data_IF_656400419945
#
_entry.id   IF_656400419945
#
_cell.length_a   1.000
_cell.length_b   1.000
_cell.length_c   1.000
_cell.angle_alpha   90.00
_cell.angle_beta   90.00
_cell.angle_gamma   90.00
#
_symmetry.space_group_name_H-M   'P 1'
#
loop_
_entity.id
_entity.type
_entity.pdbx_description
1 polymer ?
#
# COMPACT_ATOMS: atom_id res chain seq x y z
N UNK A 1 -3.93 27.08 -10.73
CA UNK A 1 -4.61 25.84 -10.33
C UNK A 1 -3.00 25.04 -10.23
N UNK A 2 -3.31 23.59 -9.91
CA UNK A 2 -2.63 22.40 -9.79
C UNK A 2 -2.38 21.84 -11.46
N UNK A 3 -1.13 21.45 -11.76
CA UNK A 3 -0.77 21.02 -13.28
C UNK A 3 -1.21 19.87 -13.28
N UNK A 4 -1.54 19.24 -14.21
CA UNK A 4 -1.81 17.62 -14.47
C UNK A 4 -0.98 16.66 -13.86
N UNK A 5 0.33 17.46 -14.20
CA UNK A 5 1.30 16.57 -13.37
C UNK A 5 1.25 16.26 -11.78
N UNK A 6 1.48 17.73 -10.94
CA UNK A 6 0.74 17.68 -9.54
C UNK A 6 0.08 17.10 -9.22
N UNK A 7 -1.63 17.09 -9.93
CA UNK A 7 -2.48 16.27 -9.55
C UNK A 7 -2.80 14.78 -9.49
N UNK A 8 -1.69 14.52 -10.77
CA UNK A 8 -1.06 13.06 -10.56
C UNK A 8 -0.83 12.82 -9.15
N UNK A 9 0.63 12.98 -8.98
CA UNK A 9 1.36 13.13 -8.18
C UNK A 9 0.37 13.19 -6.50
N UNK A 10 -0.56 14.10 -6.49
CA UNK A 10 -0.93 14.07 -5.42
C UNK A 10 -2.26 13.20 -5.25
N UNK A 11 -2.65 12.54 -6.06
CA UNK A 11 -3.58 11.05 -6.42
C UNK A 11 -2.85 10.05 -6.04
N UNK A 12 -1.61 9.75 -6.63
CA UNK A 12 -0.71 8.62 -5.89
C UNK A 12 -0.94 8.76 -3.91
N UNK A 13 -0.95 9.77 -3.57
CA UNK A 13 -0.86 9.83 -1.74
C UNK A 13 -1.99 8.90 -1.13
N UNK A 14 -3.28 8.85 -2.23
CA UNK A 14 -4.62 8.01 -1.72
C UNK A 14 -4.14 6.59 -1.69
N UNK A 15 -3.04 6.22 -2.56
CA UNK A 15 -2.70 4.58 -2.55
C UNK A 15 -2.07 4.10 -1.34
N UNK A 16 -1.45 5.09 -0.49
CA UNK A 16 -0.43 4.98 0.70
C UNK A 16 0.57 4.55 0.78
N UNK A 17 1.06 4.39 -0.28
CA UNK A 17 2.15 3.69 -0.93
C UNK A 17 3.56 5.01 -1.18
N UNK A 18 4.13 5.21 0.23
CA UNK A 18 5.61 6.13 0.01
C UNK A 18 5.88 5.74 -0.78
N UNK A 19 7.21 4.84 -1.30
CA UNK A 19 7.70 5.06 -2.81
C UNK A 19 7.49 4.79 -3.68
N UNK A 20 6.00 4.65 -3.89
CA UNK A 20 5.26 5.04 -5.04
C UNK A 20 4.88 6.42 -5.36
N UNK A 21 4.92 7.15 -3.98
CA UNK A 21 3.70 8.67 -4.40
C UNK A 21 5.57 9.26 -4.37
N UNK A 22 6.67 9.24 -3.95
CA UNK A 22 8.34 9.36 -4.26
C UNK A 22 8.62 9.36 -5.81
N UNK A 23 8.15 8.24 -5.89
CA UNK A 23 8.68 8.25 -7.77
C UNK A 23 8.22 8.56 -8.27
N UNK A 24 6.28 8.76 -8.12
CA UNK A 24 5.94 9.73 -9.05
C UNK A 24 5.71 11.39 -9.24
N UNK A 25 6.33 11.61 -7.66
CA UNK A 25 6.61 13.16 -7.92
C UNK A 25 8.06 13.31 -8.73
N UNK A 26 8.87 12.67 -8.27
CA UNK A 26 10.29 13.23 -9.26
C UNK A 26 10.02 12.59 -10.32
N UNK A 27 9.13 11.97 -10.89
CA UNK A 27 9.04 11.86 -12.40
C UNK A 27 8.37 12.80 -13.26
N UNK A 28 6.98 13.22 -12.37
CA UNK A 28 6.15 14.25 -12.85
C UNK A 28 6.08 15.52 -12.10
N UNK A 29 6.52 16.03 -10.95
CA UNK A 29 6.18 17.38 -10.25
C UNK A 29 7.27 17.28 -9.07
N UNK A 30 8.45 17.50 -9.73
CA UNK A 30 9.83 17.90 -9.07
C UNK A 30 9.39 19.26 -7.95
N UNK A 31 9.00 19.93 -8.28
CA UNK A 31 8.60 21.15 -7.52
C UNK A 31 7.67 20.96 -6.29
N UNK A 32 6.70 19.92 -6.31
CA UNK A 32 6.08 19.69 -5.19
C UNK A 32 7.06 18.58 -4.52
N UNK A 33 8.07 17.75 -5.20
CA UNK A 33 8.47 16.61 -4.39
C UNK A 33 8.75 16.57 -2.75
N UNK A 34 9.59 17.65 -2.49
CA UNK A 34 9.36 17.52 -0.92
C UNK A 34 8.20 18.05 -0.15
N UNK A 35 7.14 18.91 -0.44
CA UNK A 35 6.30 18.92 0.44
C UNK A 35 4.98 17.66 0.21
N UNK A 36 5.36 16.88 -0.87
CA UNK A 36 4.39 15.53 -1.20
C UNK A 36 5.01 14.49 -0.25
N UNK A 37 6.17 14.53 -0.21
CA UNK A 37 7.04 13.36 0.53
C UNK A 37 6.60 13.35 2.44
N UNK A 38 6.70 14.74 2.71
CA UNK A 38 5.91 15.26 4.04
C UNK A 38 5.06 14.56 4.22
N UNK A 39 3.46 15.07 3.14
CA UNK A 39 2.54 14.98 3.32
C UNK A 39 2.49 13.39 3.22
N UNK A 40 2.98 12.72 2.04
CA UNK A 40 3.07 11.04 2.01
C UNK A 40 3.33 9.95 2.98
N UNK A 41 3.69 10.64 4.12
CA UNK A 41 4.32 10.00 5.30
C UNK A 41 3.77 10.33 6.60
N UNK A 42 2.94 11.34 6.44
CA UNK A 42 2.46 11.87 7.59
C UNK A 42 0.76 10.93 7.32
N UNK A 43 0.89 10.40 6.32
CA UNK A 43 -0.23 9.54 6.17
C UNK A 43 -0.58 8.10 7.24
N UNK A 44 0.75 7.81 7.45
CA UNK A 44 0.82 6.54 8.56
C UNK A 44 0.12 6.47 9.39
N UNK A 45 0.23 7.62 10.09
CA UNK A 45 -0.33 8.58 11.22
C UNK A 45 -2.16 8.62 11.41
N UNK A 46 -2.62 9.07 9.72
CA UNK A 46 -3.73 9.10 9.28
C UNK A 46 -4.17 7.56 9.57
N UNK A 47 -4.09 6.96 8.38
CA UNK A 47 -4.44 5.85 8.15
C UNK A 47 -4.27 4.67 9.56
N UNK A 48 -3.61 4.85 10.36
CA UNK A 48 -3.27 3.90 11.83
C UNK A 48 -4.61 4.50 12.73
N UNK A 49 -4.54 6.27 12.98
CA UNK A 49 -5.31 6.53 13.63
C UNK A 49 -7.29 6.74 13.07
N UNK A 50 -7.05 7.48 11.60
CA UNK A 50 -8.56 7.37 11.28
C UNK A 50 -8.96 6.19 10.50
N UNK A 51 -8.64 5.43 10.12
CA UNK A 51 -9.27 4.58 9.73
C UNK A 51 -10.20 3.89 10.51
N UNK A 52 -10.00 3.49 11.62
CA UNK A 52 -10.76 3.15 12.64
C UNK A 52 -12.13 3.56 12.57
N UNK A 53 -12.13 5.01 12.82
CA UNK A 53 -13.53 5.89 12.77
C UNK A 53 -13.75 5.65 11.06
N UNK A 54 -13.74 5.69 10.05
CA UNK A 54 -13.95 5.20 9.07
C UNK A 54 -14.58 4.47 8.50
N UNK A 55 -13.83 2.97 8.85
CA UNK A 55 -14.42 1.00 9.53
C UNK A 55 -15.71 1.26 9.81
N UNK A 56 -15.66 2.24 11.64
CA UNK A 56 -16.78 1.72 12.15
C UNK A 56 -18.20 2.50 11.74
N UNK A 57 -17.53 3.46 11.06
CA UNK A 57 -19.32 4.42 10.58
C UNK A 57 -19.86 4.11 9.08
N UNK A 58 -18.86 2.92 8.42
CA UNK A 58 -19.25 2.57 7.22
C UNK A 58 -19.59 1.26 7.11
N UNK A 59 -19.09 0.35 8.28
CA UNK A 59 -19.20 -1.07 8.49
C UNK A 59 -19.94 -1.11 9.63
N UNK A 60 -21.35 -1.60 9.44
CA UNK A 60 -22.11 -2.07 11.03
C UNK A 60 -21.39 -3.28 11.83
N UNK A 61 -21.32 -3.14 13.00
CA UNK A 61 -20.63 -3.97 14.11
C UNK A 61 -21.12 -5.56 13.93
N UNK A 62 -22.54 -5.48 12.96
CA UNK A 62 -22.73 -7.57 12.74
C UNK A 62 -21.96 -7.84 11.57
N UNK A 63 -21.46 -6.62 10.63
CA UNK A 63 -20.38 -7.14 9.31
C UNK A 63 -19.44 -7.57 10.07
N UNK A 64 -18.79 -6.23 10.77
CA UNK A 64 -17.48 -6.45 11.42
C UNK A 64 -16.92 -7.91 12.11
N UNK A 65 -17.96 -8.33 12.48
CA UNK A 65 -18.20 -9.39 13.67
C UNK A 65 -18.61 -10.78 12.59
N UNK A 66 -18.40 -10.79 11.37
CA UNK A 66 -18.35 -11.56 10.66
C UNK A 66 -17.40 -12.69 10.73
N UNK A 67 -17.24 -13.82 10.63
CA UNK A 67 -16.08 -15.29 11.06
C UNK A 67 -15.76 -15.37 9.51
N UNK A 68 -14.76 -15.34 9.22
CA UNK A 68 -14.41 -15.92 7.70
C UNK A 68 -14.01 -17.62 7.84
N UNK A 69 -15.15 -17.77 7.25
CA UNK A 69 -15.45 -19.85 7.23
C UNK A 69 -13.44 -19.95 6.52
N UNK A 70 -13.16 -21.03 6.85
CA UNK A 70 -12.02 -21.30 6.48
C UNK A 70 -12.11 -22.06 5.11
N UNK A 71 -11.23 -21.83 4.01
CA UNK A 71 -11.31 -22.13 2.76
C UNK A 71 -12.10 -23.83 2.68
N UNK A 72 -13.09 -24.55 2.03
CA UNK A 72 -13.63 -25.54 2.24
C UNK A 72 -12.44 -27.08 1.64
N UNK A 73 -11.41 -26.20 0.62
CA UNK A 73 -9.99 -27.04 0.40
C UNK A 73 -9.16 -26.58 0.91
N UNK A 74 -8.11 -27.54 1.72
CA UNK A 74 -6.68 -27.78 2.33
C UNK A 74 -6.24 -26.84 1.58
N UNK A 75 -5.24 -25.61 1.53
CA UNK A 75 -4.72 -24.59 0.95
C UNK A 75 -3.38 -25.69 0.09
N UNK A 76 -3.53 -25.95 -1.00
CA UNK A 76 -2.28 -26.65 -1.64
C UNK A 76 -1.33 -25.52 -1.09
N UNK A 77 -0.12 -26.94 -0.37
CA UNK A 77 1.11 -26.50 0.03
C UNK A 77 2.22 -26.67 -1.56
N UNK A 78 2.33 -25.69 -1.47
CA UNK A 78 3.40 -25.21 -2.70
C UNK A 78 4.80 -25.57 -2.02
N UNK A 79 5.79 -26.27 -2.71
CA UNK A 79 7.07 -26.72 -2.52
C UNK A 79 7.64 -25.03 -2.30
N UNK A 80 9.07 -24.89 -1.27
CA UNK A 80 9.82 -23.88 -1.53
C UNK A 80 10.64 -23.30 -2.78
N UNK A 81 10.82 -24.69 -3.60
CA UNK A 81 11.43 -24.61 -4.89
C UNK A 81 9.95 -24.18 -6.10
N UNK A 82 8.91 -24.70 -6.21
CA UNK A 82 8.01 -23.79 -6.99
C UNK A 82 7.68 -22.57 -6.44
N UNK A 83 7.74 -22.05 -5.38
CA UNK A 83 7.09 -20.80 -4.96
C UNK A 83 9.15 -19.78 -4.95
N UNK A 84 9.70 -20.30 -5.27
CA UNK A 84 11.00 -19.64 -5.44
C UNK A 84 11.08 -19.65 -7.27
N UNK A 85 10.76 -20.86 -8.15
CA UNK A 85 10.60 -20.69 -9.46
C UNK A 85 9.66 -19.31 -9.69
N UNK A 86 8.32 -19.48 -8.99
CA UNK A 86 7.41 -18.41 -9.38
C UNK A 86 7.80 -17.21 -9.30
N UNK A 87 8.60 -16.86 -8.03
CA UNK A 87 8.98 -15.70 -8.10
C UNK A 87 10.28 -14.65 -8.94
N UNK A 88 10.84 -15.44 -9.36
CA UNK A 88 11.83 -15.33 -10.27
C UNK A 88 11.21 -15.19 -11.28
N UNK A 89 10.36 -16.06 -12.25
CA UNK A 89 9.82 -15.93 -13.57
C UNK A 89 9.04 -14.37 -13.05
N UNK A 90 7.89 -14.17 -12.59
CA UNK A 90 7.26 -13.37 -12.24
C UNK A 90 7.99 -11.99 -11.70
N UNK A 91 9.42 -11.69 -11.22
CA UNK A 91 10.24 -10.45 -11.15
C UNK A 91 10.46 -10.54 -12.49
N UNK A 92 11.36 -11.51 -13.35
CA UNK A 92 12.00 -11.20 -14.55
C UNK A 92 10.62 -10.70 -15.61
N UNK A 93 9.23 -11.20 -15.50
CA UNK A 93 8.37 -11.12 -16.52
C UNK A 93 7.44 -8.89 -16.15
N UNK A 94 7.84 -9.02 -15.08
CA UNK A 94 7.36 -7.79 -14.76
C UNK A 94 8.82 -6.78 -14.50
N UNK A 95 9.38 -6.77 -14.15
CA UNK A 95 10.98 -5.80 -14.74
C UNK A 95 11.14 -5.67 -15.90
N UNK A 96 10.56 -6.78 -17.25
CA UNK A 96 11.13 -6.31 -18.33
C UNK A 96 9.49 -5.81 -18.55
N UNK A 97 8.39 -5.71 -18.26
CA UNK A 97 6.89 -5.23 -18.91
C UNK A 97 7.23 -3.52 -18.30
N UNK A 98 7.60 -3.45 -17.23
CA UNK A 98 7.75 -2.27 -16.25
C UNK A 98 8.97 -1.84 -16.01
N UNK A 99 9.93 -1.43 -16.80
CA UNK A 99 11.53 -1.12 -16.38
C UNK A 99 11.42 -0.25 -15.33
N UNK A 100 11.31 1.44 -15.23
CA UNK A 100 10.79 2.09 -14.04
C UNK A 100 11.10 1.42 -13.13
N UNK A 101 9.64 0.53 -12.68
CA UNK A 101 9.69 0.06 -11.42
C UNK A 101 10.29 -1.22 -11.13
N UNK A 102 11.59 -1.69 -12.06
CA UNK A 102 11.96 -2.60 -11.82
C UNK A 102 12.99 -2.98 -10.90
N UNK A 103 13.52 -1.84 -9.73
CA UNK A 103 14.35 -1.41 -8.27
C UNK A 103 12.86 -2.20 -7.14
N UNK A 104 11.76 -2.14 -7.62
CA UNK A 104 10.71 -2.06 -6.47
C UNK A 104 10.21 -3.49 -7.09
N UNK A 105 9.48 -4.32 -8.24
CA UNK A 105 9.60 -5.44 -8.36
C UNK A 105 10.50 -6.01 -7.65
N UNK A 106 12.08 -6.30 -7.97
CA UNK A 106 13.24 -7.00 -8.04
C UNK A 106 13.12 -7.27 -6.22
N UNK A 107 13.11 -6.23 -5.52
CA UNK A 107 13.14 -5.94 -3.93
C UNK A 107 11.98 -6.74 -3.41
N UNK A 108 10.92 -6.66 -4.07
CA UNK A 108 9.75 -7.23 -3.05
C UNK A 108 9.68 -9.40 -3.75
N UNK A 109 10.49 -9.49 -4.81
CA UNK A 109 10.19 -10.97 -4.95
C UNK A 109 11.50 -11.36 -4.48
N UNK A 110 12.87 -10.49 -4.36
CA UNK A 110 13.88 -11.09 -3.27
C UNK A 110 13.73 -11.39 -1.79
N UNK A 111 12.44 -10.57 -1.50
CA UNK A 111 12.72 -10.57 -0.31
C UNK A 111 11.31 -12.29 -0.27
N UNK A 112 10.83 -12.41 -0.94
CA UNK A 112 9.60 -13.58 -1.03
C UNK A 112 11.16 -14.82 -1.41
N UNK A 113 12.03 -14.99 -2.16
CA UNK A 113 13.03 -15.48 -2.47
C UNK A 113 13.70 -16.22 -0.77
N UNK A 114 14.45 -15.19 -0.26
CA UNK A 114 15.20 -15.26 0.87
C UNK A 114 14.12 -15.55 2.02
N UNK A 115 12.65 -15.34 2.03
CA UNK A 115 12.05 -16.02 3.37
C UNK A 115 11.62 -17.23 2.52
N UNK A 116 11.84 -17.91 1.61
CA UNK A 116 11.11 -19.38 1.16
C UNK A 116 12.44 -20.22 1.11
N UNK A 117 13.49 -19.87 0.95
CA UNK A 117 15.26 -20.22 0.82
C UNK A 117 15.34 -20.69 1.91
N UNK A 118 14.79 -20.91 2.89
CA UNK A 118 15.80 -21.87 4.16
C UNK A 118 16.48 -21.14 5.10
N UNK A 119 17.08 -20.19 4.53
CA UNK A 119 18.50 -18.98 5.03
C UNK A 119 17.94 -18.35 6.06
N UNK A 120 17.76 -19.09 7.75
CA UNK A 120 17.08 -18.11 8.42
C UNK A 120 18.05 -16.86 9.52
N UNK A 121 19.30 -17.03 9.29
CA UNK A 121 20.35 -15.85 9.58
C UNK A 121 19.84 -14.63 9.03
N UNK A 122 19.45 -15.04 7.28
CA UNK A 122 19.36 -13.94 6.30
C UNK A 122 17.86 -13.06 6.37
N UNK A 123 16.93 -14.42 6.54
CA UNK A 123 15.79 -13.55 7.07
C UNK A 123 15.56 -12.93 8.12
N UNK A 124 16.18 -13.61 9.46
CA UNK A 124 16.20 -12.82 10.57
C UNK A 124 16.89 -11.51 10.75
N UNK A 125 17.88 -11.20 9.73
CA UNK A 125 18.69 -10.00 9.48
C UNK A 125 17.87 -8.60 8.71
N UNK A 126 17.26 -9.76 7.34
CA UNK A 126 16.33 -8.68 6.60
C UNK A 126 15.20 -8.07 7.23
N UNK A 127 14.63 -8.76 7.96
CA UNK A 127 13.46 -8.96 8.95
C UNK A 127 13.20 -7.93 10.09
N UNK A 128 14.33 -8.05 10.52
CA UNK A 128 15.25 -7.51 11.72
C UNK A 128 15.88 -5.67 11.75
N UNK A 129 16.80 -6.75 12.05
CA UNK A 129 18.05 -5.32 11.67
C UNK A 129 17.81 -4.20 10.96
N UNK A 130 17.86 -5.11 9.60
CA UNK A 130 18.02 -4.34 8.63
C UNK A 130 16.78 -3.57 8.36
N UNK A 131 15.47 -4.19 8.56
CA UNK A 131 14.11 -3.39 8.27
C UNK A 131 13.87 -2.07 9.56
N UNK A 132 14.28 -2.00 10.76
CA UNK A 132 14.83 -1.58 11.49
C UNK A 132 15.34 -0.44 11.10
N UNK A 133 16.57 -0.51 10.59
CA UNK A 133 18.02 0.43 10.68
C UNK A 133 16.80 1.20 9.44
N UNK A 134 16.71 0.31 8.11
CA UNK A 134 16.57 1.29 7.42
C UNK A 134 15.23 2.16 7.52
N UNK A 135 14.31 1.98 8.20
CA UNK A 135 12.77 2.38 8.73
C UNK A 135 13.53 3.79 9.87
N UNK A 136 14.72 3.77 10.68
CA UNK A 136 15.57 4.53 11.83
C UNK A 136 15.92 5.88 10.51
N UNK A 137 16.88 5.31 9.74
CA UNK A 137 17.67 6.63 9.04
C UNK A 137 16.08 7.03 7.78
N UNK A 138 15.80 6.20 7.50
CA UNK A 138 14.20 6.97 6.71
C UNK A 138 13.67 8.11 7.55
N UNK A 139 13.56 8.03 8.62
CA UNK A 139 12.36 8.79 9.81
C UNK A 139 13.11 9.86 9.99
N UNK A 140 14.67 9.45 10.19
CA UNK A 140 15.98 10.71 10.35
C UNK A 140 15.95 11.79 9.16
N UNK A 141 15.91 10.85 8.19
CA UNK A 141 16.02 12.06 6.39
C UNK A 141 14.48 12.49 6.25
N UNK A 142 13.20 11.71 6.55
CA UNK A 142 11.82 12.74 6.73
C UNK A 142 12.07 13.95 7.82
N UNK A 143 12.47 13.82 9.16
CA UNK A 143 12.48 14.86 9.52
C UNK A 143 13.32 15.72 9.54
N UNK A 144 14.34 15.63 8.95
CA UNK A 144 15.34 16.70 8.00
C UNK A 144 14.49 17.94 7.00
N UNK A 145 13.50 16.69 6.30
CA UNK A 145 13.02 17.50 5.81
C UNK A 145 11.49 18.32 6.04
N UNK A 146 11.27 18.13 7.23
CA UNK A 146 9.94 18.32 8.01
C UNK A 146 10.56 20.00 8.40
N UNK A 147 11.08 20.41 8.12
CA UNK A 147 11.35 21.76 8.51
C UNK A 147 10.02 23.12 8.41
N UNK A 148 10.20 23.50 9.61
CA UNK A 148 8.97 24.26 10.58
C UNK A 148 8.45 25.44 9.29
N UNK A 149 9.50 26.25 8.35
CA UNK A 149 9.17 27.03 7.56
C UNK A 149 8.20 25.98 5.84
N UNK A 150 8.89 25.11 6.13
CA UNK A 150 8.16 23.91 4.81
C UNK A 150 6.77 23.61 5.04
N UNK A 151 6.77 22.96 6.76
CA UNK A 151 5.44 22.68 6.97
C UNK A 151 4.09 23.76 6.70
N UNK A 152 4.78 25.07 7.45
CA UNK A 152 3.89 25.85 7.35
C UNK A 152 3.45 26.66 5.98
N UNK A 153 4.30 26.23 4.95
CA UNK A 153 3.97 27.00 3.67
C UNK A 153 2.20 26.40 3.14
N UNK A 154 1.86 27.93 2.84
CA UNK A 154 0.36 27.43 2.50
C UNK A 154 0.35 26.50 1.33
N UNK A 155 0.98 25.58 0.68
CA UNK A 155 1.15 25.04 -0.93
C UNK A 155 1.53 23.42 0.18
N UNK A 156 2.04 23.16 0.99
CA UNK A 156 2.30 22.18 1.83
C UNK A 156 0.88 21.94 2.63
N UNK A 157 0.13 22.79 3.28
CA UNK A 157 -1.05 23.04 4.07
C UNK A 157 -2.59 21.97 2.97
N UNK A 158 -2.03 22.88 1.63
CA UNK A 158 -3.28 22.47 0.47
C UNK A 158 -3.03 20.92 0.28
N UNK A 159 -2.03 20.67 0.10
CA UNK A 159 -1.18 19.20 -0.60
C UNK A 159 -1.87 18.61 1.00
N UNK A 160 -1.53 18.78 1.81
CA UNK A 160 -2.40 17.73 3.11
C UNK A 160 -3.97 17.44 2.79
N UNK A 161 -4.03 18.69 2.63
CA UNK A 161 -5.97 18.65 2.98
C UNK A 161 -5.90 17.81 1.71
N UNK A 162 -5.44 18.14 0.82
CA UNK A 162 -5.63 16.80 -0.70
C UNK A 162 -5.24 15.41 -0.53
N UNK A 163 -4.11 15.78 0.35
CA UNK A 163 -3.61 14.08 0.44
C UNK A 163 -4.44 13.53 1.41
N UNK A 164 -5.27 13.98 2.38
CA UNK A 164 -5.95 13.25 3.51
C UNK A 164 -7.23 13.34 2.05
N UNK A 165 -7.90 13.40 1.90
CA UNK A 165 -9.44 13.97 0.52
C UNK A 165 -8.84 12.36 -0.14
N UNK A 166 -7.71 12.51 -0.85
CA UNK A 166 -7.24 10.98 -1.43
C UNK A 166 -7.14 9.82 -0.48
N UNK A 167 -6.97 9.90 0.52
CA UNK A 167 -6.76 8.68 1.69
C UNK A 167 -8.29 8.49 1.60
N UNK A 168 -9.30 9.22 2.49
CA UNK A 168 -10.78 9.26 2.37
C UNK A 168 -11.46 8.38 1.62
N UNK A 169 -11.02 8.90 0.39
CA UNK A 169 -12.12 8.52 -1.08
C UNK A 169 -11.72 6.99 -1.28
N UNK A 170 -10.14 6.72 -1.26
CA UNK A 170 -9.25 5.80 -1.76
C UNK A 170 -9.60 4.06 -0.07
N UNK A 171 -9.78 5.13 1.00
CA UNK A 171 -10.63 4.57 2.25
C UNK A 171 -11.49 3.50 1.97
N UNK A 172 -12.97 4.80 1.54
CA UNK A 172 -14.12 4.59 1.13
C UNK A 172 -13.72 3.39 0.10
N UNK A 173 -13.65 3.62 -1.26
CA UNK A 173 -13.61 2.47 -1.95
C UNK A 173 -13.00 0.89 -1.53
N UNK A 174 -12.11 1.34 -1.18
CA UNK A 174 -11.71 -0.35 -0.15
C UNK A 174 -12.77 -0.40 0.55
N UNK A 175 -13.51 -0.15 1.32
CA UNK A 175 -14.48 -0.56 2.08
C UNK A 175 -15.85 -1.16 0.70
N UNK A 176 -16.01 -0.66 0.18
CA UNK A 176 -16.51 -0.09 -0.66
C UNK A 176 -16.47 -2.28 -1.69
N UNK A 177 -15.25 -1.64 -2.17
CA UNK A 177 -14.78 -2.96 -2.58
C UNK A 177 -15.05 -4.53 -1.96
N UNK A 178 -14.83 -4.03 -0.39
CA UNK A 178 -15.08 -5.49 0.67
C UNK A 178 -16.68 -5.43 0.47
N UNK A 179 -17.28 -4.86 0.45
CA UNK A 179 -19.33 -5.06 0.34
C UNK A 179 -19.52 -5.49 -0.87
N UNK A 180 -19.01 -5.41 -1.88
CA UNK A 180 -18.87 -6.25 -3.37
C UNK A 180 -18.56 -7.39 -3.31
N UNK A 181 -17.40 -7.70 -2.58
CA UNK A 181 -17.05 -9.55 -2.15
C UNK A 181 -17.81 -10.09 -0.94
N UNK A 182 -18.70 -8.96 -0.33
CA UNK A 182 -19.36 -9.69 0.46
C UNK A 182 -20.69 -10.34 -0.08
N UNK A 183 -21.36 -9.45 -0.96
CA UNK A 183 -22.29 -10.02 -2.00
C UNK A 183 -22.11 -10.88 -3.25
N UNK A 184 -20.89 -10.99 -3.75
CA UNK A 184 -20.29 -12.31 -4.51
C UNK A 184 -20.00 -13.38 -3.94
N UNK A 185 -19.57 -13.54 -2.37
CA UNK A 185 -19.36 -14.24 -1.43
C UNK A 185 -21.18 -14.56 -0.52
N UNK A 186 -21.66 -14.16 -1.00
CA UNK A 186 -23.40 -14.21 -0.05
C UNK A 186 -23.11 -14.66 1.36
N UNK A 187 -22.33 -13.04 1.58
CA UNK A 187 -22.61 -13.15 3.12
C UNK A 187 -21.52 -13.51 3.65
N UNK A 188 -20.86 -14.45 3.52
CA UNK A 188 -19.60 -15.07 3.62
C UNK A 188 -17.98 -14.58 3.66
N UNK A 189 -18.21 -13.09 3.28
CA UNK A 189 -16.63 -12.44 3.88
C UNK A 189 -16.91 -11.48 4.68
N UNK A 190 -15.86 -10.66 5.38
CA UNK A 190 -16.08 -9.71 6.01
C UNK A 190 -15.45 -8.44 5.21
N UNK A 191 -16.43 -7.95 4.88
CA UNK A 191 -16.59 -6.03 4.36
C UNK A 191 -15.31 -5.15 4.84
N UNK A 192 -14.71 -5.56 5.82
CA UNK A 192 -13.28 -4.86 6.43
C UNK A 192 -12.25 -5.17 5.26
N UNK A 193 -11.81 -6.15 4.91
CA UNK A 193 -10.77 -6.91 4.41
C UNK A 193 -10.87 -5.31 3.33
N UNK A 194 -11.70 -5.12 3.18
CA UNK A 194 -11.60 -4.19 2.06
C UNK A 194 -10.47 -2.91 1.99
N UNK A 195 -10.45 -2.37 3.02
CA UNK A 195 -9.75 -1.33 4.15
C UNK A 195 -8.32 -1.82 3.38
N UNK A 196 -7.68 -2.99 3.94
CA UNK A 196 -6.27 -3.63 3.63
C UNK A 196 -6.20 -3.41 2.20
N UNK A 197 -6.74 -3.25 1.50
CA UNK A 197 -6.95 -2.91 -0.41
C UNK A 197 -5.90 -1.58 -0.36
N UNK A 198 -5.97 -0.77 0.76
CA UNK A 198 -5.29 0.69 0.53
C UNK A 198 -3.93 0.03 0.86
N UNK A 199 -3.04 0.38 -0.01
CA UNK A 199 -1.48 -0.77 -0.13
C UNK A 199 -0.80 0.12 1.26
N UNK A 200 -0.88 0.77 1.80
CA UNK A 200 -0.24 0.96 3.40
C UNK A 200 0.35 -0.36 4.09
N UNK A 201 1.39 -1.29 3.66
CA UNK A 201 2.04 -2.65 3.88
C UNK A 201 2.83 -2.52 5.02
N UNK A 202 2.31 -3.57 6.43
CA UNK A 202 1.12 -3.99 6.55
C UNK A 202 -0.26 -3.61 7.91
N UNK A 203 -0.06 -2.08 7.25
CA UNK A 203 -0.83 -1.43 8.66
C UNK A 203 -2.15 -1.17 8.49
N UNK A 204 -2.66 -1.15 7.16
CA UNK A 204 -4.00 -1.28 7.25
C UNK A 204 -4.45 -2.94 7.06
N UNK A 205 -4.00 -3.57 6.83
CA UNK A 205 -4.06 -4.95 6.62
C UNK A 205 -4.42 -5.39 8.64
N UNK A 206 -2.93 -4.90 9.56
CA UNK A 206 -3.49 -4.64 10.52
C UNK A 206 -4.59 -4.39 11.71
N UNK A 207 -4.47 -2.93 10.71
CA UNK A 207 -5.58 -1.81 11.36
C UNK A 207 -6.81 -2.85 11.37
N UNK A 208 -7.45 -3.15 9.80
CA UNK A 208 -8.71 -4.12 9.66
C UNK A 208 -8.56 -5.14 10.46
N UNK A 209 -7.82 -6.24 11.02
CA UNK A 209 -7.52 -7.34 12.03
C UNK A 209 -8.17 -6.59 13.39
N UNK A 210 -7.34 -5.70 13.90
CA UNK A 210 -7.69 -4.92 14.98
C UNK A 210 -9.04 -4.73 15.50
N UNK A 211 -9.58 -4.06 14.32
CA UNK A 211 -10.92 -3.50 14.13
C UNK A 211 -11.98 -5.09 14.23
N UNK A 212 -11.68 -5.72 13.62
CA UNK A 212 -12.40 -6.95 13.71
C UNK A 212 -12.05 -7.79 15.28
N UNK A 213 -11.43 -8.18 15.62
CA UNK A 213 -10.82 -8.32 16.57
C UNK A 213 -11.23 -7.85 17.88
N UNK A 214 -11.37 -6.96 18.08
CA UNK A 214 -12.61 -5.82 19.18
C UNK A 214 -13.75 -6.27 19.18
N UNK A 215 -14.54 -6.51 17.88
CA UNK A 215 -15.38 -6.74 18.33
C UNK A 215 -16.20 -8.10 17.72
N UNK A 216 -15.53 -9.14 17.57
CA UNK A 216 -15.00 -10.49 17.58
C UNK A 216 -13.68 -11.00 17.72
N UNK A 217 -13.29 -10.84 19.06
CA UNK A 217 -11.97 -12.06 19.28
C UNK A 217 -11.68 -13.30 18.53
N UNK A 218 -12.43 -13.92 18.55
CA UNK A 218 -12.40 -15.58 17.30
C UNK A 218 -12.56 -15.06 16.01
N UNK A 219 -12.63 -14.08 15.55
CA UNK A 219 -12.72 -13.55 14.09
C UNK A 219 -10.72 -13.20 13.36
N UNK A 220 -10.62 -14.03 13.10
CA UNK A 220 -8.97 -13.89 11.95
C UNK A 220 -9.63 -13.72 10.56
N UNK A 221 -8.87 -12.24 10.34
CA UNK A 221 -9.05 -11.75 8.80
C UNK A 221 -7.92 -11.53 8.22
N UNK A 222 -6.66 -11.78 9.05
CA UNK A 222 -5.19 -11.19 9.21
C UNK A 222 -5.28 -11.62 7.19
N UNK A 223 -4.94 -13.49 7.71
CA UNK A 223 -4.17 -13.35 6.09
C UNK A 223 -5.10 -13.01 4.69
N UNK A 224 -6.34 -13.07 4.99
CA UNK A 224 -7.00 -12.37 4.17
C UNK A 224 -6.86 -11.32 3.67
N UNK A 225 -6.24 -10.30 4.50
CA UNK A 225 -6.15 -8.75 4.85
C UNK A 225 -4.86 -8.43 4.29
N UNK A 226 -4.11 -9.41 4.69
CA UNK A 226 -2.99 -9.35 3.94
C UNK A 226 -2.45 -9.41 2.12
N UNK A 227 -3.26 -10.82 1.93
CA UNK A 227 -3.72 -10.92 0.41
C UNK A 227 -3.96 -9.77 -0.38
N UNK A 228 -5.18 -8.87 0.34
CA UNK A 228 -5.73 -7.65 -0.15
C UNK A 228 -4.70 -6.57 -0.32
N UNK A 229 -3.96 -6.67 0.65
CA UNK A 229 -3.04 -5.38 0.68
C UNK A 229 -1.69 -5.52 -0.40
N UNK A 230 -1.19 -6.53 -0.53
CA UNK A 230 -0.20 -7.28 -1.61
C UNK A 230 -0.67 -6.66 -3.14
N UNK A 231 -2.11 -7.36 -3.04
CA UNK A 231 -2.90 -6.65 -4.53
C UNK A 231 -2.49 -5.23 -4.55
N UNK A 232 -3.21 -4.48 -3.51
CA UNK A 232 -3.15 -3.35 -3.09
C UNK A 232 -1.75 -2.25 -3.77
N UNK A 233 -0.48 -2.96 -3.21
CA UNK A 233 0.62 -2.61 -3.58
C UNK A 233 1.34 -2.58 -4.95
N UNK A 234 0.66 -3.53 -5.52
CA UNK A 234 0.82 -3.96 -7.28
C UNK A 234 0.16 -3.24 -7.74
N UNK A 235 -1.02 -2.84 -7.61
CA UNK A 235 -2.32 -1.72 -7.96
C UNK A 235 -1.77 -0.62 -8.52
N UNK A 236 -0.91 0.04 -7.11
CA UNK A 236 -0.67 1.24 -6.29
C UNK A 236 0.79 0.91 -8.10
N UNK A 237 1.64 0.43 -7.36
CA UNK A 237 2.93 0.40 -8.38
C UNK A 237 2.60 0.54 -10.10
N UNK A 238 1.43 -0.55 -10.49
CA UNK A 238 0.79 -0.16 -12.41
C UNK A 238 0.38 1.23 -12.39
N UNK A 239 -0.21 1.69 -11.12
CA UNK A 239 -1.25 3.33 -11.32
C UNK A 239 -0.03 4.21 -11.57
N UNK A 240 0.79 3.73 -10.90
CA UNK A 240 2.55 4.89 -10.81
C UNK A 240 2.84 4.73 -12.45
N UNK A 241 3.15 3.73 -12.71
CA UNK A 241 4.10 3.63 -13.96
C UNK A 241 2.96 4.16 -15.17
N UNK A 242 1.82 3.79 -15.15
CA UNK A 242 0.75 4.23 -15.72
C UNK A 242 0.53 6.29 -16.15
N UNK A 243 1.31 6.22 -15.18
CA UNK A 243 1.58 8.34 -15.00
C UNK A 243 3.23 8.43 -15.53
N UNK A 244 4.05 7.63 -15.28
CA UNK A 244 5.61 8.28 -15.19
C UNK A 244 5.65 7.14 -16.34
N UNK A 245 4.94 6.24 -17.17
CA UNK A 245 5.68 5.98 -18.71
C UNK A 245 5.51 7.28 -19.60
N UNK A 246 6.88 7.22 -20.47
CA UNK A 246 6.69 8.48 -21.94
C UNK A 246 5.34 7.55 -22.64
N UNK A 247 3.86 8.82 -22.73
CA UNK A 247 3.09 8.45 -24.24
C UNK A 247 3.56 8.73 -25.07
N UNK A 248 2.87 7.18 -26.01
CA UNK A 248 3.23 8.11 -27.61
C UNK A 248 3.14 9.28 -28.39
N UNK A 249 2.90 10.55 -27.67
CA UNK A 249 2.69 11.75 -27.62
C UNK A 249 4.52 12.10 -27.54
N UNK A 250 4.55 11.81 -26.09
CA UNK A 250 5.83 12.15 -25.91
C UNK A 250 7.27 12.11 -26.83
N UNK A 251 6.79 10.82 -27.35
CA UNK A 251 8.06 10.49 -28.78
C UNK A 251 7.69 10.90 -29.93
N UNK A 252 6.71 11.57 -30.43
CA UNK A 252 6.41 12.44 -31.49
C UNK A 252 6.71 13.64 -31.82
N UNK A 253 7.23 14.07 -30.05
CA UNK A 253 7.86 15.43 -29.70
C UNK A 253 9.27 15.42 -29.71
N UNK A 254 9.84 14.30 -29.21
CA UNK A 254 11.06 13.93 -28.98
C UNK A 254 12.09 14.12 -30.96
#
# INVERSE_FOLDING_TARGET
GLSPSDSASIAMVGGADGPMVLFTSLNLSKEIFVPITVVAYLYLGLTYGGYPYLVRAMVPKRLRAIKMKPAKKPVKQYSAATKISFAVVMCVILCLLFPVAAPLFFSLFIGVVIKESGLKHVNDFISGPMLYGSTFFLGILLGVLCDAHTLLDPTVLKLLVLGILALLISGIGGILGGYLMYFFKRGNFNPVIGIAAVSCVPTTAKVAQKIVAHDNPSSMILPDALGANIMGVITSAIICLLYTSPSPRDYAAS
#
